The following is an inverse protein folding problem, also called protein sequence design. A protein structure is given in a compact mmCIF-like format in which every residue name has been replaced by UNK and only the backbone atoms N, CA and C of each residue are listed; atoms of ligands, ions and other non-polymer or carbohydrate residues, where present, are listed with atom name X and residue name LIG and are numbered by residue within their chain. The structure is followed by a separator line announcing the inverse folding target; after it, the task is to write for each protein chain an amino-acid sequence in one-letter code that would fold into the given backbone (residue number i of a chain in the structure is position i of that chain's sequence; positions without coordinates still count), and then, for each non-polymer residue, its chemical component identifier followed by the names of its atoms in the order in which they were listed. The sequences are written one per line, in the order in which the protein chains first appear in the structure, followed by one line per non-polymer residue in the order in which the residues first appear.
data_IF_862626860822
#
_entry.id   IF_862626860822
#
_cell.length_a   1.000
_cell.length_b   1.000
_cell.length_c   1.000
_cell.angle_alpha   90.00
_cell.angle_beta   90.00
_cell.angle_gamma   90.00
#
_symmetry.space_group_name_H-M   'P 1'
#
loop_
_entity.id
_entity.type
_entity.pdbx_description
1 polymer ?
#
# COMPACT_ATOMS: atom_id res chain seq x y z
N UNK A 1 16.65 -8.73 -36.37
CA UNK A 1 15.58 -9.48 -35.25
C UNK A 1 14.58 -9.52 -35.98
N UNK A 2 14.06 -10.67 -35.37
CA UNK A 2 12.68 -10.91 -35.61
C UNK A 2 11.73 -10.20 -34.90
N UNK A 3 10.67 -10.24 -35.51
CA UNK A 3 9.36 -9.54 -34.59
C UNK A 3 9.39 -9.95 -33.21
N UNK A 4 9.74 -11.12 -33.29
CA UNK A 4 9.30 -12.07 -31.58
C UNK A 4 10.31 -11.34 -30.71
N UNK A 5 11.45 -10.88 -31.28
CA UNK A 5 12.66 -10.39 -30.47
C UNK A 5 12.62 -9.09 -30.35
N UNK A 6 11.80 -8.15 -31.47
CA UNK A 6 11.81 -6.89 -30.85
C UNK A 6 10.27 -6.59 -30.21
N UNK A 7 9.47 -7.71 -29.72
CA UNK A 7 8.19 -7.40 -29.27
C UNK A 7 8.54 -7.84 -27.85
N UNK A 8 9.34 -9.09 -27.58
CA UNK A 8 9.71 -9.51 -26.15
C UNK A 8 11.20 -7.91 -25.93
N UNK A 9 12.06 -7.73 -26.52
CA UNK A 9 12.48 -6.29 -26.27
C UNK A 9 11.71 -5.48 -26.15
N UNK A 10 10.75 -5.04 -26.47
CA UNK A 10 9.84 -4.05 -26.21
C UNK A 10 9.11 -3.94 -24.90
N UNK A 11 8.77 -4.89 -24.96
CA UNK A 11 7.76 -5.69 -23.55
C UNK A 11 8.93 -5.38 -22.83
N UNK A 12 10.02 -6.21 -22.75
CA UNK A 12 10.90 -5.90 -21.58
C UNK A 12 11.88 -4.41 -21.28
N UNK A 13 11.73 -3.50 -22.32
CA UNK A 13 12.08 -2.15 -22.07
C UNK A 13 11.10 -1.55 -21.47
N UNK A 14 9.77 -1.78 -21.96
CA UNK A 14 9.02 -1.22 -21.51
C UNK A 14 8.25 -1.61 -19.80
N UNK A 15 8.62 -3.10 -19.25
CA UNK A 15 8.17 -3.56 -17.98
C UNK A 15 9.68 -3.17 -16.78
N UNK A 16 10.69 -2.99 -17.84
CA UNK A 16 12.07 -2.18 -17.00
C UNK A 16 12.11 -0.73 -16.85
N UNK A 17 11.83 -0.34 -17.80
CA UNK A 17 11.60 1.29 -17.75
C UNK A 17 10.45 2.05 -16.73
N UNK A 18 9.10 1.18 -16.82
CA UNK A 18 8.33 1.58 -15.69
C UNK A 18 8.36 1.25 -14.53
N UNK A 19 9.23 -0.09 -14.38
CA UNK A 19 9.60 -0.35 -12.93
C UNK A 19 10.55 0.08 -12.89
N UNK A 20 11.65 0.73 -12.98
CA UNK A 20 12.82 1.09 -13.11
C UNK A 20 12.12 2.87 -13.19
N UNK A 21 11.22 3.77 -13.24
CA UNK A 21 11.15 5.19 -12.94
C UNK A 21 9.87 4.32 -11.80
N UNK A 22 8.94 3.88 -11.73
CA UNK A 22 8.07 3.41 -10.58
C UNK A 22 9.11 3.57 -9.24
N UNK A 23 10.07 2.60 -9.55
CA UNK A 23 11.33 2.36 -8.32
C UNK A 23 11.68 3.61 -7.99
N UNK A 24 12.63 4.50 -8.78
CA UNK A 24 13.20 5.66 -8.75
C UNK A 24 11.88 6.99 -8.08
N UNK A 25 10.86 7.06 -8.59
CA UNK A 25 9.77 7.80 -8.39
C UNK A 25 8.85 7.77 -6.81
N UNK A 26 8.72 6.56 -6.74
CA UNK A 26 8.09 6.01 -5.72
C UNK A 26 8.45 5.39 -4.67
N UNK A 27 9.63 4.19 -4.93
CA UNK A 27 10.19 3.46 -3.79
C UNK A 27 11.59 4.10 -3.46
N UNK A 28 12.40 4.58 -4.00
CA UNK A 28 13.58 4.90 -3.99
C UNK A 28 13.54 6.08 -2.78
N UNK A 29 14.54 5.86 -1.46
CA UNK A 29 14.95 6.97 -0.77
C UNK A 29 15.54 7.89 -1.37
N UNK A 30 15.24 8.95 -1.72
CA UNK A 30 16.19 10.68 -2.62
C UNK A 30 17.49 10.84 -1.65
N UNK A 31 17.34 10.69 -0.37
CA UNK A 31 18.54 10.83 0.41
C UNK A 31 19.79 9.63 0.29
N UNK A 32 19.60 8.75 -0.53
CA UNK A 32 20.48 7.41 0.02
C UNK A 32 20.97 6.90 -1.96
N UNK A 33 19.61 7.64 -2.87
CA UNK A 33 19.74 7.29 -4.44
C UNK A 33 19.96 8.71 -5.29
N UNK A 34 21.13 8.77 -5.41
CA UNK A 34 21.60 9.58 -6.20
C UNK A 34 20.61 10.28 -7.45
N UNK A 35 20.02 9.35 -8.22
CA UNK A 35 19.04 9.38 -9.40
C UNK A 35 18.04 10.06 -8.32
N UNK A 36 17.42 9.42 -7.68
CA UNK A 36 16.17 9.60 -7.19
C UNK A 36 16.31 11.16 -6.25
N UNK A 37 17.21 11.21 -6.00
CA UNK A 37 17.69 13.16 -5.40
C UNK A 37 17.70 14.14 -6.58
N UNK A 38 17.96 13.33 -7.85
CA UNK A 38 18.71 13.95 -8.71
C UNK A 38 16.93 14.42 -9.19
N UNK A 39 15.95 13.47 -9.43
CA UNK A 39 14.69 13.51 -10.37
C UNK A 39 13.76 14.32 -9.67
N UNK A 40 13.80 13.77 -7.95
CA UNK A 40 12.55 14.46 -6.85
C UNK A 40 12.99 15.43 -6.17
N UNK A 41 14.53 16.13 -5.93
CA UNK A 41 14.66 17.27 -5.66
C UNK A 41 15.44 18.37 -6.24
N UNK A 42 16.40 17.74 -7.08
CA UNK A 42 17.86 18.83 -7.65
C UNK A 42 17.14 19.36 -9.23
N UNK A 43 16.25 18.80 -10.07
CA UNK A 43 15.57 18.74 -10.95
C UNK A 43 14.48 19.77 -10.75
N UNK A 44 13.71 19.50 -10.03
CA UNK A 44 12.03 19.97 -9.99
C UNK A 44 12.66 21.71 -9.28
N UNK A 45 13.66 21.64 -7.89
CA UNK A 45 14.06 22.72 -7.32
C UNK A 45 14.65 23.89 -8.58
N UNK A 46 15.69 23.27 -9.84
CA UNK A 46 16.57 24.23 -10.57
C UNK A 46 15.68 24.38 -11.43
N UNK A 47 14.44 23.83 -11.52
CA UNK A 47 13.40 24.09 -12.85
C UNK A 47 12.68 25.78 -12.06
N UNK A 48 12.33 25.43 -10.79
CA UNK A 48 12.09 26.06 -9.59
C UNK A 48 12.44 27.80 -10.30
N UNK A 49 13.71 27.44 -9.91
CA UNK A 49 14.61 28.39 -10.13
C UNK A 49 15.35 29.35 -11.20
N UNK A 50 14.79 28.21 -12.19
CA UNK A 50 14.48 28.94 -13.92
C UNK A 50 13.49 29.67 -14.07
N UNK A 51 12.12 28.98 -13.31
CA UNK A 51 11.15 30.23 -13.61
C UNK A 51 11.37 31.27 -12.49
N UNK A 52 11.86 30.99 -11.50
CA UNK A 52 12.20 32.49 -10.06
C UNK A 52 12.94 33.38 -11.51
N UNK A 53 13.79 32.92 -12.44
CA UNK A 53 14.77 33.88 -13.00
C UNK A 53 13.98 34.44 -14.37
N UNK A 54 13.30 33.87 -15.20
CA UNK A 54 12.59 33.97 -16.21
C UNK A 54 10.80 34.82 -16.11
N UNK A 55 10.37 34.54 -14.87
CA UNK A 55 9.07 34.73 -14.83
C UNK A 55 8.36 34.85 -13.40
N UNK A 56 10.02 35.85 -12.76
CA UNK A 56 9.45 36.80 -11.58
C UNK A 56 9.07 35.36 -10.13
N UNK A 57 8.96 36.02 -9.19
CA UNK A 57 8.73 35.67 -7.93
C UNK A 57 7.12 35.17 -8.07
N UNK A 58 6.32 35.90 -8.22
CA UNK A 58 4.93 35.60 -8.18
C UNK A 58 4.91 34.70 -8.97
N UNK A 59 5.08 34.30 -10.16
CA UNK A 59 4.90 33.00 -10.82
C UNK A 59 5.41 31.93 -10.20
N UNK A 60 6.76 31.47 -9.32
CA UNK A 60 7.20 31.25 -8.48
C UNK A 60 6.25 30.25 -7.24
N UNK A 61 6.47 31.34 -6.53
CA UNK A 61 5.34 31.52 -5.43
C UNK A 61 3.54 30.51 -5.63
N UNK A 62 3.51 30.51 -7.12
CA UNK A 62 1.88 29.95 -7.71
C UNK A 62 2.87 28.51 -7.93
N UNK A 63 3.90 28.41 -8.48
CA UNK A 63 4.37 27.41 -8.95
C UNK A 63 4.42 26.38 -7.63
N UNK A 64 5.17 26.62 -6.37
CA UNK A 64 5.17 26.43 -5.02
C UNK A 64 3.70 26.34 -4.40
N UNK A 65 2.90 27.08 -4.33
CA UNK A 65 1.75 27.05 -3.74
C UNK A 65 1.06 25.40 -4.90
N UNK A 66 1.17 25.36 -6.23
CA UNK A 66 0.41 24.24 -6.72
C UNK A 66 1.13 23.00 -6.17
N UNK A 67 2.94 22.85 -6.23
CA UNK A 67 3.34 22.21 -5.70
C UNK A 67 3.19 21.43 -4.62
N UNK A 68 2.77 22.27 -3.24
CA UNK A 68 2.59 21.58 -2.05
C UNK A 68 0.88 21.46 -2.25
N UNK A 69 -0.20 21.68 -2.91
CA UNK A 69 -1.24 21.46 -2.94
C UNK A 69 -1.12 20.14 -3.72
N UNK A 70 -0.35 19.85 -4.52
CA UNK A 70 -0.32 18.50 -5.19
C UNK A 70 0.77 16.92 -3.89
N UNK A 71 1.32 17.91 -3.70
CA UNK A 71 2.08 16.99 -2.47
C UNK A 71 1.51 16.71 -1.31
N UNK A 72 0.76 17.93 -0.69
CA UNK A 72 0.59 18.01 1.08
C UNK A 72 -1.44 17.63 0.97
N UNK A 73 -2.44 18.14 0.02
CA UNK A 73 -3.67 17.81 0.09
C UNK A 73 -3.97 17.14 -0.79
N UNK A 74 -5.37 16.59 -0.22
CA UNK A 74 -6.46 15.68 -1.29
C UNK A 74 -6.72 16.67 -2.40
N UNK A 75 -6.46 15.34 -3.76
CA UNK A 75 -6.66 15.89 -4.84
C UNK A 75 -7.14 14.91 -5.82
N UNK A 76 -8.23 15.13 -6.66
CA UNK A 76 -9.16 14.30 -7.65
C UNK A 76 -8.34 13.54 -8.92
N UNK A 77 -6.58 13.77 -8.95
CA UNK A 77 -5.84 13.65 -10.18
C UNK A 77 -5.78 11.72 -10.39
N UNK A 78 -5.73 11.45 -9.42
CA UNK A 78 -5.88 10.32 -9.38
C UNK A 78 -6.78 9.09 -9.74
N UNK A 79 -8.17 10.01 -9.25
CA UNK A 79 -9.37 9.12 -9.00
C UNK A 79 -9.27 9.47 -10.98
N UNK A 80 -9.40 10.94 -11.37
CA UNK A 80 -9.60 10.91 -12.90
C UNK A 80 -8.79 9.89 -13.63
N UNK A 81 -7.56 9.33 -13.15
CA UNK A 81 -6.94 8.99 -14.14
C UNK A 81 -7.48 7.15 -13.95
N UNK A 82 -7.64 6.67 -12.77
CA UNK A 82 -8.55 5.67 -12.30
C UNK A 82 -9.87 5.70 -13.32
N UNK A 83 -10.83 6.69 -13.04
CA UNK A 83 -12.15 6.66 -14.22
C UNK A 83 -11.28 6.60 -15.50
N UNK A 84 -10.30 6.98 -16.21
CA UNK A 84 -9.85 7.04 -17.49
C UNK A 84 -9.51 5.68 -17.94
N UNK A 85 -8.95 4.86 -16.90
CA UNK A 85 -8.08 3.43 -17.88
C UNK A 85 -9.73 2.47 -17.51
N UNK A 86 -10.47 2.54 -16.15
CA UNK A 86 -11.22 1.75 -16.28
C UNK A 86 -13.26 2.21 -16.80
N UNK A 87 -13.14 3.36 -17.40
CA UNK A 87 -14.08 3.53 -18.39
C UNK A 87 -13.82 3.54 -19.54
N UNK A 88 -12.69 4.07 -19.59
CA UNK A 88 -11.60 3.46 -21.01
C UNK A 88 -11.50 2.18 -21.80
N UNK A 89 -11.32 1.91 -20.35
CA UNK A 89 -11.22 -0.27 -20.97
C UNK A 89 -12.42 -0.74 -21.06
N UNK A 90 -13.40 -0.45 -20.11
CA UNK A 90 -14.63 -0.86 -20.45
C UNK A 90 -14.94 -0.58 -22.11
N UNK A 91 -14.99 0.83 -22.25
CA UNK A 91 -15.00 1.43 -23.76
C UNK A 91 -14.81 0.61 -24.68
N UNK A 92 -14.03 -0.16 -24.57
CA UNK A 92 -12.62 -0.82 -25.74
C UNK A 92 -13.12 -2.32 -25.73
N UNK A 93 -13.91 -3.03 -24.13
CA UNK A 93 -14.19 -4.17 -24.17
C UNK A 93 -15.96 -4.45 -25.15
N UNK A 94 -16.21 -3.14 -24.55
CA UNK A 94 -18.13 -3.08 -25.34
C UNK A 94 -17.76 -2.65 -26.47
N UNK A 95 -17.14 -2.05 -27.46
CA UNK A 95 -16.64 -1.94 -29.04
C UNK A 95 -16.34 -2.81 -29.31
N UNK A 96 -14.86 -3.42 -29.19
CA UNK A 96 -14.40 -4.31 -29.64
C UNK A 96 -14.37 -6.10 -29.45
N UNK A 97 -14.52 -5.87 -28.31
CA UNK A 97 -14.49 -6.95 -27.75
C UNK A 97 -15.79 -7.91 -27.35
N UNK A 98 -16.94 -7.34 -27.20
CA UNK A 98 -18.26 -7.86 -27.39
C UNK A 98 -18.85 -7.99 -28.65
N UNK A 99 -18.22 -7.35 -29.90
CA UNK A 99 -18.63 -7.77 -31.04
C UNK A 99 -18.01 -9.22 -32.01
N UNK A 100 -17.48 -9.48 -30.82
CA UNK A 100 -16.51 -10.81 -31.22
C UNK A 100 -17.43 -12.30 -30.06
N UNK A 101 -17.96 -11.64 -29.49
CA UNK A 101 -19.00 -12.25 -28.76
C UNK A 101 -20.00 -12.77 -29.06
N UNK A 102 -21.16 -14.25 -28.78
CA UNK A 102 -20.70 -14.76 -28.64
C UNK A 102 -19.91 -15.66 -29.77
N UNK A 103 -18.93 -16.82 -29.77
CA UNK A 103 -17.92 -17.23 -30.30
C UNK A 103 -17.47 -18.96 -30.09
N UNK A 104 -16.87 -19.48 -30.53
CA UNK A 104 -16.64 -20.59 -30.18
C UNK A 104 -15.83 -21.22 -28.61
N UNK A 105 -15.55 -20.26 -28.06
CA UNK A 105 -15.42 -20.69 -27.01
C UNK A 105 -15.29 -19.35 -26.02
N UNK A 106 -16.23 -19.11 -26.16
CA UNK A 106 -17.09 -17.39 -25.19
C UNK A 106 -18.43 -17.92 -25.51
N UNK A 107 -19.20 -18.18 -24.37
CA UNK A 107 -20.62 -17.84 -24.83
C UNK A 107 -21.38 -16.97 -24.40
N UNK A 108 -22.55 -16.27 -25.51
CA UNK A 108 -23.20 -15.25 -25.18
C UNK A 108 -22.95 -14.30 -23.51
N UNK A 109 -23.20 -15.29 -22.41
CA UNK A 109 -23.76 -14.75 -21.48
C UNK A 109 -22.95 -13.81 -20.85
N UNK A 110 -21.30 -13.71 -21.42
CA UNK A 110 -20.39 -12.97 -20.80
C UNK A 110 -20.35 -11.58 -21.25
N UNK A 111 -21.07 -11.26 -22.32
CA UNK A 111 -21.89 -9.81 -22.38
C UNK A 111 -22.54 -9.38 -21.12
N UNK A 112 -23.37 -9.81 -20.56
CA UNK A 112 -24.10 -9.47 -19.11
C UNK A 112 -23.09 -9.47 -18.08
N UNK A 113 -22.29 -10.70 -17.86
CA UNK A 113 -21.43 -10.85 -16.99
C UNK A 113 -20.25 -9.61 -16.87
N UNK A 114 -20.17 -9.29 -17.98
CA UNK A 114 -19.42 -7.62 -17.82
C UNK A 114 -19.99 -7.02 -17.55
N UNK A 115 -21.08 -6.35 -17.63
CA UNK A 115 -22.09 -5.27 -16.93
C UNK A 115 -22.30 -5.31 -15.72
N UNK A 116 -22.44 -6.51 -15.38
CA UNK A 116 -22.18 -6.83 -13.78
C UNK A 116 -21.13 -6.99 -13.28
N UNK A 117 -19.72 -7.27 -13.84
CA UNK A 117 -18.76 -7.12 -13.25
C UNK A 117 -17.65 -5.59 -13.31
N UNK A 118 -18.20 -5.07 -14.44
CA UNK A 118 -17.97 -3.67 -14.53
C UNK A 118 -18.47 -2.48 -13.35
N UNK A 119 -20.28 -3.17 -12.91
CA UNK A 119 -20.97 -2.33 -12.11
C UNK A 119 -20.70 -2.55 -10.74
N UNK A 120 -20.35 -3.58 -10.40
CA UNK A 120 -19.48 -4.28 -9.14
C UNK A 120 -17.85 -3.47 -8.80
N UNK A 121 -17.37 -3.18 -9.95
CA UNK A 121 -15.79 -2.33 -10.11
C UNK A 121 -16.39 -1.38 -9.76
N UNK A 122 -17.16 -0.21 -10.44
CA UNK A 122 -17.68 1.25 -9.88
C UNK A 122 -18.22 0.94 -8.61
N UNK A 123 -19.29 0.29 -8.07
CA UNK A 123 -20.16 0.33 -6.87
C UNK A 123 -19.38 -0.25 -5.79
N UNK A 124 -18.15 -0.94 -5.89
CA UNK A 124 -17.02 -1.09 -4.23
C UNK A 124 -15.85 0.17 -4.35
N UNK A 125 -15.71 0.62 -5.72
CA UNK A 125 -15.25 2.21 -6.04
C UNK A 125 -15.33 3.34 -5.18
N UNK A 126 -16.73 3.52 -5.55
CA UNK A 126 -17.34 4.61 -5.16
C UNK A 126 -18.09 4.38 -3.58
N UNK A 127 -18.32 3.13 -2.93
CA UNK A 127 -18.47 2.55 -1.83
C UNK A 127 -16.73 3.20 -0.51
N UNK A 128 -16.07 2.42 -1.14
CA UNK A 128 -14.73 3.26 -0.43
C UNK A 128 -14.21 4.20 -0.32
N UNK A 129 -14.66 4.81 -1.41
CA UNK A 129 -14.23 6.66 -1.77
C UNK A 129 -14.87 7.57 -0.90
N UNK A 130 -16.29 7.12 -0.78
CA UNK A 130 -17.27 7.79 0.59
C UNK A 130 -17.22 7.18 1.51
N UNK A 131 -16.60 6.10 1.98
CA UNK A 131 -16.40 5.32 3.15
C UNK A 131 -15.51 6.50 4.27
N UNK A 132 -16.06 6.59 5.62
CA UNK A 132 -15.54 7.33 6.39
C UNK A 132 -14.13 6.25 6.95
N UNK A 133 -13.04 6.52 7.12
CA UNK A 133 -12.03 5.59 8.04
C UNK A 133 -11.96 5.63 9.62
N UNK A 134 -12.64 6.83 9.72
CA UNK A 134 -12.57 6.67 11.68
C UNK A 134 -11.89 8.26 11.55
N UNK A 135 -12.49 9.07 12.66
CA UNK A 135 -12.33 10.31 13.26
C UNK A 135 -12.78 10.21 14.36
N UNK A 136 -10.98 10.15 15.13
CA UNK A 136 -10.99 10.59 16.51
C UNK A 136 -11.06 11.81 16.69
N UNK A 137 -11.82 11.96 17.61
CA UNK A 137 -12.18 13.45 18.32
C UNK A 137 -12.31 13.49 19.69
N UNK A 138 -12.67 14.69 20.72
CA UNK A 138 -12.64 14.79 22.06
C UNK A 138 -14.00 13.83 22.11
N UNK A 139 -15.46 13.66 21.04
CA UNK A 139 -16.51 13.31 21.24
C UNK A 139 -16.38 11.61 20.98
N UNK A 140 -15.59 11.33 19.74
CA UNK A 140 -15.42 9.61 19.36
C UNK A 140 -14.40 8.94 19.86
N UNK A 141 -13.73 9.53 20.92
CA UNK A 141 -12.39 8.91 21.63
C UNK A 141 -12.71 8.11 22.16
N UNK A 142 -13.60 7.50 23.00
CA UNK A 142 -14.23 6.31 23.71
C UNK A 142 -14.59 5.25 22.73
N UNK A 143 -15.13 5.57 21.27
CA UNK A 143 -15.47 4.76 21.03
C UNK A 143 -14.04 3.58 19.89
N UNK A 144 -12.96 4.35 19.34
CA UNK A 144 -12.13 4.13 19.03
C UNK A 144 -10.76 3.52 20.67
N UNK A 145 -11.07 3.92 21.51
CA UNK A 145 -10.15 3.08 22.63
C UNK A 145 -10.34 1.74 22.69
N UNK A 146 -10.24 0.95 21.45
CA UNK A 146 -10.22 -0.21 22.20
C UNK A 146 -8.78 -1.50 21.66
N UNK A 147 -8.14 -0.61 21.92
CA UNK A 147 -6.66 -1.29 21.52
C UNK A 147 -5.66 -0.98 22.67
N UNK A 148 -5.04 -2.08 23.52
CA UNK A 148 -3.93 -1.85 24.38
C UNK A 148 -2.26 -1.10 23.61
N UNK A 149 -1.92 -0.92 24.66
CA UNK A 149 -0.55 -0.07 24.00
C UNK A 149 0.70 -1.53 24.44
N UNK A 150 1.01 -1.49 23.14
CA UNK A 150 2.13 -2.50 22.94
C UNK A 150 3.56 -1.99 23.64
N UNK A 151 3.64 -0.58 24.53
CA UNK A 151 4.75 0.01 25.10
C UNK A 151 6.08 -0.17 23.57
N UNK A 152 6.36 -0.57 22.87
CA UNK A 152 6.88 -0.78 21.84
C UNK A 152 7.14 0.09 20.43
N UNK A 153 5.82 0.09 19.64
CA UNK A 153 5.35 1.21 18.83
C UNK A 153 4.74 2.26 19.09
N UNK A 154 3.83 1.84 20.10
CA UNK A 154 2.63 2.98 21.03
C UNK A 154 2.65 2.91 22.56
N UNK A 155 2.89 3.96 22.89
CA UNK A 155 3.13 4.33 24.27
C UNK A 155 1.68 4.95 24.98
N UNK A 156 1.50 4.53 26.38
CA UNK A 156 0.11 5.28 27.01
C UNK A 156 0.43 7.03 27.12
N UNK A 157 0.29 7.76 27.31
CA UNK A 157 0.00 9.22 27.93
C UNK A 157 0.83 10.31 27.10
N UNK A 158 0.62 9.73 25.55
CA UNK A 158 1.05 10.49 24.84
C UNK A 158 -0.28 11.50 24.27
N UNK A 159 -0.31 12.00 23.46
CA UNK A 159 -1.04 13.10 23.21
C UNK A 159 -0.54 14.07 21.73
N UNK A 160 -1.52 13.65 20.59
CA UNK A 160 -1.46 14.28 19.80
C UNK A 160 -0.93 15.89 19.51
N UNK A 161 -0.07 16.52 18.98
CA UNK A 161 0.38 17.65 19.11
C UNK A 161 -0.06 18.65 18.33
N UNK A 162 -0.99 17.94 17.04
CA UNK A 162 -1.60 18.66 16.13
C UNK A 162 -3.00 18.64 16.81
N UNK A 163 -3.88 17.96 17.15
CA UNK A 163 -4.98 18.08 17.64
C UNK A 163 -5.57 18.35 19.18
N UNK A 164 -4.57 17.87 19.46
CA UNK A 164 -4.70 17.84 21.47
C UNK A 164 -5.24 17.03 21.99
N UNK A 165 -5.51 15.85 21.49
CA UNK A 165 -6.34 14.72 22.33
C UNK A 165 -5.16 13.81 21.79
N UNK A 166 -5.71 13.08 23.62
CA UNK A 166 -4.70 11.37 23.53
C UNK A 166 -4.38 10.58 22.24
N UNK A 167 -3.50 10.07 22.38
CA UNK A 167 -2.86 9.13 21.03
C UNK A 167 -3.41 7.71 21.95
N UNK A 168 -4.54 7.13 20.73
CA UNK A 168 -4.70 5.70 21.36
C UNK A 168 -3.87 5.10 20.48
N UNK A 169 -3.56 3.61 20.91
CA UNK A 169 -2.60 2.72 20.32
C UNK A 169 -3.28 2.77 18.93
N UNK A 170 -2.53 2.67 17.66
CA UNK A 170 -2.69 2.35 16.48
C UNK A 170 -3.28 3.28 15.91
N UNK A 171 -3.51 4.37 16.63
CA UNK A 171 -4.05 6.01 15.75
C UNK A 171 -2.58 6.65 14.97
N UNK A 172 -3.11 7.36 13.99
CA UNK A 172 -2.39 8.35 13.61
C UNK A 172 -2.64 9.56 13.08
N UNK A 173 -2.32 10.60 13.13
CA UNK A 173 -2.63 11.50 11.98
C UNK A 173 -2.29 11.38 10.77
N UNK A 174 -3.40 11.88 9.77
CA UNK A 174 -3.12 11.99 8.16
C UNK A 174 -3.18 13.65 8.44
N UNK A 175 -2.22 14.26 7.41
CA UNK A 175 -1.64 14.99 6.74
C UNK A 175 -2.71 15.60 5.77
N UNK A 176 -2.57 14.61 5.01
CA UNK A 176 -3.52 14.27 3.90
C UNK A 176 -4.82 14.90 3.88
N UNK A 177 -5.35 13.85 4.60
CA UNK A 177 -6.94 14.61 5.07
C UNK A 177 -7.63 15.45 6.42
N UNK A 178 -6.22 16.45 6.97
CA UNK A 178 -6.35 16.39 8.28
C UNK A 178 -7.14 16.02 9.29
N UNK A 179 -7.27 14.17 9.54
CA UNK A 179 -7.54 13.53 10.09
C UNK A 179 -6.98 12.97 11.19
N UNK A 180 -7.31 12.66 12.60
CA UNK A 180 -7.02 11.66 13.31
C UNK A 180 -7.65 10.26 13.04
N UNK A 181 -6.89 9.44 12.17
CA UNK A 181 -7.75 7.93 12.21
C UNK A 181 -7.39 7.18 12.64
N UNK A 182 -8.40 6.12 13.55
CA UNK A 182 -7.87 4.82 14.10
C UNK A 182 -7.11 4.03 13.80
N UNK A 183 -6.77 2.76 13.61
CA UNK A 183 -5.87 2.21 13.05
C UNK A 183 -5.68 2.68 11.84
N UNK A 184 -4.66 3.43 11.60
CA UNK A 184 -4.62 4.14 10.62
C UNK A 184 -3.64 3.16 9.51
N UNK A 185 -3.96 2.62 8.47
CA UNK A 185 -3.23 2.37 8.00
C UNK A 185 -2.22 2.95 6.68
N UNK A 186 -2.97 3.57 6.02
CA UNK A 186 -2.34 4.35 4.76
C UNK A 186 -3.31 5.82 4.14
N UNK A 187 -2.43 6.88 3.53
CA UNK A 187 -3.15 7.51 2.54
C UNK A 187 -3.44 7.14 0.90
N UNK A 188 -4.58 6.72 0.27
CA UNK A 188 -4.62 6.19 -0.88
C UNK A 188 -5.09 7.27 -1.62
N UNK A 189 -3.97 8.02 -2.38
CA UNK A 189 -4.34 8.28 -3.81
C UNK A 189 -5.54 8.25 -4.57
N UNK A 190 -5.53 6.80 -5.45
CA UNK A 190 -6.19 6.52 -5.90
C UNK A 190 -7.40 6.71 -5.61
N UNK A 191 -8.43 6.54 -4.26
CA UNK A 191 -9.21 6.67 -3.48
C UNK A 191 -9.66 8.10 -2.76
N UNK A 192 -8.37 8.56 -2.94
CA UNK A 192 -8.54 10.29 -2.18
C UNK A 192 -9.13 10.37 -0.77
N UNK A 193 -8.69 8.96 -0.20
CA UNK A 193 -8.93 8.61 1.36
C UNK A 193 -7.84 8.09 1.98
N UNK A 194 -8.06 8.22 3.09
CA UNK A 194 -7.05 7.42 3.95
C UNK A 194 -7.98 6.02 4.43
N UNK A 195 -7.17 4.70 4.51
CA UNK A 195 -7.73 3.89 5.01
C UNK A 195 -7.20 3.70 6.34
N UNK A 196 -8.55 3.45 6.79
CA UNK A 196 -8.29 3.47 8.85
C UNK A 196 -9.45 2.50 9.24
N UNK A 197 -9.64 2.15 10.39
CA UNK A 197 -10.37 1.06 10.92
C UNK A 197 -11.75 0.74 10.52
N UNK A 198 -12.42 1.96 10.10
CA UNK A 198 -14.04 2.05 9.18
C UNK A 198 -14.00 1.62 8.21
N UNK A 199 -13.03 1.55 7.41
CA UNK A 199 -13.33 1.63 5.88
C UNK A 199 -12.12 0.13 5.45
N UNK A 200 -11.19 -0.29 6.04
CA UNK A 200 -10.52 -0.99 5.89
C UNK A 200 -11.16 -2.50 4.95
N UNK A 201 -12.23 -2.94 5.61
CA UNK A 201 -12.80 -4.06 4.79
C UNK A 201 -13.26 -3.88 3.57
N UNK A 202 -13.76 -2.70 3.43
CA UNK A 202 -14.27 -1.81 1.62
C UNK A 202 -12.95 -1.77 1.06
N UNK A 203 -11.58 -1.41 1.43
CA UNK A 203 -10.78 -1.24 0.67
C UNK A 203 -10.31 -3.17 0.15
N UNK A 204 -10.35 -3.89 0.88
CA UNK A 204 -10.42 -5.39 0.76
C UNK A 204 -10.96 -5.84 -0.32
N UNK A 205 -12.27 -5.31 -0.33
CA UNK A 205 -13.23 -5.44 -0.93
C UNK A 205 -12.87 -4.99 -2.64
N UNK A 206 -12.87 -3.65 -2.43
CA UNK A 206 -12.19 -3.37 -3.60
C UNK A 206 -11.19 -3.86 -4.47
N UNK A 207 -10.14 -4.56 -3.84
CA UNK A 207 -9.07 -4.82 -4.37
C UNK A 207 -9.09 -6.15 -4.57
N UNK A 208 -10.26 -7.10 -4.00
CA UNK A 208 -10.87 -8.61 -4.45
C UNK A 208 -11.29 -8.29 -5.77
N UNK A 209 -12.37 -7.38 -5.35
CA UNK A 209 -12.97 -7.14 -7.18
C UNK A 209 -12.48 -6.45 -8.20
N UNK A 210 -11.62 -5.84 -8.02
CA UNK A 210 -10.79 -5.25 -9.08
C UNK A 210 -9.41 -6.37 -9.58
N UNK A 211 -8.83 -6.80 -9.20
CA UNK A 211 -8.42 -8.16 -8.87
C UNK A 211 -9.24 -8.93 -9.99
N UNK A 212 -10.41 -9.45 -9.26
CA UNK A 212 -11.53 -10.71 -10.32
C UNK A 212 -11.97 -10.07 -11.52
N UNK A 213 -12.15 -8.96 -11.84
CA UNK A 213 -12.26 -7.83 -13.29
C UNK A 213 -11.09 -8.36 -13.71
N UNK A 214 -9.57 -7.66 -13.49
CA UNK A 214 -8.83 -7.65 -14.45
C UNK A 214 -8.35 -9.29 -14.88
N UNK A 215 -8.42 -10.44 -13.86
CA UNK A 215 -8.23 -11.37 -14.73
C UNK A 215 -9.29 -12.15 -15.52
N UNK A 216 -10.36 -11.74 -15.15
CA UNK A 216 -11.92 -11.55 -15.78
C UNK A 216 -11.56 -11.20 -17.40
N UNK A 217 -11.51 -10.17 -17.53
CA UNK A 217 -11.00 -9.59 -18.75
C UNK A 217 -9.45 -10.39 -19.62
N UNK A 218 -8.26 -10.33 -18.95
CA UNK A 218 -7.48 -11.15 -19.55
C UNK A 218 -7.72 -12.67 -20.21
N UNK A 219 -8.09 -13.48 -19.13
CA UNK A 219 -9.12 -15.02 -19.98
C UNK A 219 -10.43 -14.52 -20.50
N UNK A 220 -11.30 -13.62 -20.74
CA UNK A 220 -12.41 -12.93 -21.93
C UNK A 220 -11.29 -12.94 -23.32
N UNK A 221 -10.44 -12.05 -22.78
CA UNK A 221 -9.67 -11.24 -24.32
C UNK A 221 -9.34 -12.59 -25.15
N UNK A 222 -8.20 -13.68 -24.15
CA UNK A 222 -7.40 -14.37 -24.61
C UNK A 222 -8.24 -15.69 -25.71
N UNK A 223 -9.31 -15.89 -25.12
CA UNK A 223 -9.99 -16.64 -25.17
C UNK A 223 -10.66 -16.29 -26.59
N UNK A 224 -11.46 -15.16 -26.88
CA UNK A 224 -11.57 -14.09 -28.15
C UNK A 224 -10.55 -14.26 -28.86
N UNK A 225 -9.07 -13.86 -28.85
CA UNK A 225 -7.88 -14.29 -29.71
C UNK A 225 -7.59 -15.51 -30.37
N UNK A 226 -7.97 -16.49 -29.10
CA UNK A 226 -7.96 -17.84 -29.65
C UNK A 226 -9.14 -18.69 -30.38
N UNK A 227 -10.41 -17.56 -30.68
CA UNK A 227 -11.59 -17.53 -31.18
C UNK A 227 -11.20 -17.46 -32.75
N UNK A 228 -10.70 -16.46 -32.66
CA UNK A 228 -10.26 -15.47 -33.79
C UNK A 228 -9.05 -16.20 -34.73
N UNK A 229 -8.18 -16.65 -34.23
CA UNK A 229 -6.92 -17.38 -34.78
C UNK A 229 -7.71 -18.31 -35.47
N UNK A 230 -8.56 -19.22 -34.53
CA UNK A 230 -9.39 -20.83 -35.08
C UNK A 230 -10.27 -20.41 -36.38
N UNK A 231 -11.13 -19.46 -36.11
CA UNK A 231 -12.35 -19.10 -37.46
C UNK A 231 -11.69 -18.64 -38.53
N UNK A 232 -10.40 -17.53 -38.70
CA UNK A 232 -9.61 -17.28 -40.30
C UNK A 232 -8.99 -18.56 -40.10
N UNK A 233 -8.89 -19.44 -39.49
CA UNK A 233 -7.70 -20.87 -39.86
C UNK A 233 -6.39 -20.49 -39.64
N UNK A 234 -5.50 -19.48 -38.99
CA UNK A 234 -4.22 -18.51 -39.11
C UNK A 234 -3.00 -19.63 -38.84
N UNK A 235 -3.36 -20.96 -38.13
CA UNK A 235 -2.35 -21.82 -38.15
C UNK A 235 -2.15 -22.37 -39.53
N UNK A 236 -2.70 -22.23 -40.81
CA UNK A 236 -2.64 -22.96 -42.21
C UNK A 236 -2.96 -21.79 -43.36
N UNK A 237 -2.70 -20.22 -42.37
CA UNK A 237 -2.67 -19.33 -43.68
C UNK A 237 -1.69 -19.38 -44.19
N UNK A 238 -1.50 -18.60 -45.73
CA UNK A 238 -0.34 -18.28 -46.18
C UNK A 238 0.35 -16.52 -45.24
N UNK A 239 1.41 -16.27 -44.99
CA UNK A 239 1.74 -15.29 -44.97
C UNK A 239 2.59 -14.62 -45.85
N UNK A 240 3.09 -13.52 -45.78
CA UNK A 240 4.17 -13.02 -46.66
C UNK A 240 4.96 -11.62 -45.95
N UNK A 241 5.90 -11.57 -46.51
CA UNK A 241 6.94 -10.10 -45.68
C UNK A 241 6.40 -9.11 -46.61
N UNK A 242 7.07 -8.12 -46.58
CA UNK A 242 6.90 -6.67 -46.88
C UNK A 242 7.73 -6.88 -48.51
N UNK A 243 8.42 -7.69 -48.89
CA UNK A 243 8.70 -8.30 -50.16
C UNK A 243 8.10 -8.95 -50.99
N UNK A 244 7.07 -9.95 -50.62
CA UNK A 244 6.43 -10.63 -51.13
C UNK A 244 6.92 -11.91 -50.97
N UNK A 245 8.22 -12.24 -50.15
CA UNK A 245 8.15 -14.02 -49.34
C UNK A 245 7.02 -14.44 -48.46
N UNK A 246 7.03 -15.82 -48.93
CA UNK A 246 6.10 -16.80 -48.35
C UNK A 246 6.94 -16.86 -46.93
N UNK A 247 6.28 -16.64 -46.12
CA UNK A 247 7.02 -17.20 -44.45
C UNK A 247 6.03 -18.20 -43.78
N UNK A 248 6.76 -18.76 -42.72
CA UNK A 248 6.48 -19.69 -42.74
C UNK A 248 5.33 -19.76 -41.11
N UNK A 249 4.39 -19.91 -41.27
CA UNK A 249 3.28 -19.64 -40.15
C UNK A 249 4.31 -20.34 -38.93
N UNK A 250 4.13 -19.19 -37.84
CA UNK A 250 4.56 -19.71 -36.73
C UNK A 250 3.55 -19.20 -35.41
N UNK A 251 3.61 -19.32 -34.53
CA UNK A 251 2.64 -18.92 -33.06
C UNK A 251 2.85 -17.07 -33.19
N UNK A 252 4.32 -16.74 -33.10
CA UNK A 252 4.74 -15.21 -32.91
C UNK A 252 4.04 -14.26 -34.39
N UNK A 253 3.93 -15.02 -35.47
CA UNK A 253 3.32 -14.47 -36.76
C UNK A 253 1.73 -14.28 -36.61
N UNK A 254 0.96 -15.65 -35.96
CA UNK A 254 -0.34 -15.32 -35.87
C UNK A 254 -0.60 -13.88 -34.32
N UNK A 255 0.02 -14.20 -33.56
CA UNK A 255 0.05 -13.56 -32.62
C UNK A 255 0.60 -11.46 -33.17
N UNK A 256 0.92 -11.54 -34.07
CA UNK A 256 1.48 -10.00 -34.59
C UNK A 256 0.04 -9.63 -35.17
N UNK A 257 -0.41 -10.56 -36.25
CA UNK A 257 -1.34 -10.24 -37.19
C UNK A 257 -2.61 -10.36 -36.33
N UNK A 258 -3.26 -10.67 -35.06
CA UNK A 258 -4.09 -10.18 -34.05
C UNK A 258 -3.51 -9.09 -33.20
N UNK A 259 -2.25 -8.97 -32.90
CA UNK A 259 -2.21 -7.47 -32.49
C UNK A 259 -2.04 -6.94 -33.59
N UNK A 260 -2.06 -6.41 -34.80
CA UNK A 260 -2.32 -5.86 -36.08
C UNK A 260 -3.86 -5.71 -36.24
N UNK A 261 -4.48 -6.37 -36.71
CA UNK A 261 -5.84 -6.84 -37.20
C UNK A 261 -7.10 -5.80 -35.38
N UNK A 262 -6.71 -6.72 -34.40
CA UNK A 262 -7.24 -6.34 -33.43
C UNK A 262 -6.64 -5.35 -32.16
N UNK A 263 -5.79 -4.21 -32.75
CA UNK A 263 -4.83 -3.62 -31.74
C UNK A 263 -5.33 -2.83 -30.33
N UNK A 264 -6.56 -2.08 -30.51
CA UNK A 264 -7.12 -2.04 -29.27
C UNK A 264 -7.60 -3.15 -28.36
N UNK A 265 -7.88 -4.38 -28.50
CA UNK A 265 -7.80 -5.20 -27.73
C UNK A 265 -6.77 -5.83 -26.91
N UNK A 266 -5.60 -5.60 -28.12
CA UNK A 266 -4.33 -6.36 -27.89
C UNK A 266 -3.85 -5.40 -26.43
N UNK A 267 -4.49 -4.18 -27.20
CA UNK A 267 -3.40 -2.59 -25.70
C UNK A 267 -3.89 -2.85 -24.31
N UNK A 268 -5.50 -3.29 -24.79
CA UNK A 268 -6.21 -3.56 -23.35
C UNK A 268 -5.81 -4.65 -22.41
N UNK A 269 -5.41 -5.87 -23.54
CA UNK A 269 -5.08 -6.95 -22.65
C UNK A 269 -3.91 -6.54 -22.15
N UNK A 270 -2.66 -6.34 -22.88
CA UNK A 270 -1.23 -5.80 -22.39
C UNK A 270 -1.95 -5.03 -20.61
N UNK A 271 -2.63 -4.05 -20.78
CA UNK A 271 -2.85 -3.46 -19.55
C UNK A 271 -3.52 -4.12 -18.24
N UNK A 272 -3.96 -4.70 -18.72
CA UNK A 272 -5.26 -5.70 -17.92
C UNK A 272 -4.24 -6.57 -17.21
N UNK A 273 -3.13 -6.93 -17.78
CA UNK A 273 -2.06 -8.28 -17.42
C UNK A 273 -0.91 -8.06 -16.59
N UNK A 274 -0.62 -6.63 -17.04
CA UNK A 274 0.09 -5.93 -16.00
C UNK A 274 -0.53 -5.52 -14.69
N UNK A 275 -1.51 -4.58 -14.55
CA UNK A 275 -2.32 -4.15 -13.75
C UNK A 275 -2.84 -5.26 -12.88
N UNK A 276 -3.64 -6.86 -13.45
CA UNK A 276 -3.58 -7.42 -12.75
C UNK A 276 -2.35 -8.45 -11.65
N UNK A 277 -1.21 -8.52 -12.33
CA UNK A 277 0.01 -8.82 -12.11
C UNK A 277 0.07 -7.63 -10.21
N UNK A 278 0.34 -6.50 -10.73
CA UNK A 278 0.11 -5.74 -9.66
C UNK A 278 -0.76 -5.69 -8.53
N UNK A 279 -1.96 -5.51 -8.92
CA UNK A 279 -3.03 -5.44 -7.78
C UNK A 279 -3.45 -6.75 -7.32
N UNK A 280 -2.47 -7.75 -7.87
CA UNK A 280 -2.50 -9.05 -7.09
C UNK A 280 -1.75 -9.31 -6.30
N UNK A 281 -0.43 -9.28 -6.56
CA UNK A 281 0.88 -8.58 -5.31
C UNK A 281 0.55 -7.55 -4.09
N UNK A 282 -0.11 -6.80 -4.68
CA UNK A 282 -0.63 -5.86 -3.44
C UNK A 282 -2.32 -6.00 -2.83
N UNK A 283 -2.85 -7.00 -2.92
CA UNK A 283 -3.86 -7.76 -2.51
C UNK A 283 -3.29 -8.93 -1.58
N UNK A 284 -2.27 -9.41 -1.87
CA UNK A 284 -1.31 -10.38 -1.38
C UNK A 284 -0.39 -10.27 -0.16
N UNK A 285 0.21 -8.73 -0.47
CA UNK A 285 0.76 -7.85 0.48
C UNK A 285 -0.43 -7.61 1.94
N UNK A 286 -1.89 -7.33 1.39
CA UNK A 286 -2.59 -7.15 2.22
C UNK A 286 -3.15 -8.47 3.28
N UNK A 287 -3.26 -9.30 2.28
CA UNK A 287 -3.60 -10.70 3.00
C UNK A 287 -2.70 -11.08 3.73
N UNK A 288 -1.42 -10.86 3.96
CA UNK A 288 -0.03 -11.15 4.61
C UNK A 288 -0.19 -10.20 6.12
N UNK A 289 -0.42 -8.98 5.78
CA UNK A 289 -0.50 -8.05 6.83
C UNK A 289 -1.47 -8.83 7.79
N UNK A 290 -3.07 -8.90 7.08
CA UNK A 290 -4.38 -9.70 7.94
C UNK A 290 -3.94 -10.77 8.49
N UNK A 291 -3.01 -11.51 7.95
CA UNK A 291 -2.49 -12.89 8.53
C UNK A 291 -1.42 -12.72 9.90
N UNK A 292 -1.18 -11.15 10.01
CA UNK A 292 0.04 -10.66 11.11
C UNK A 292 -0.75 -9.57 12.07
N UNK A 293 -2.06 -9.48 11.95
CA UNK A 293 -2.93 -8.81 12.74
C UNK A 293 -2.01 -6.69 12.54
N UNK A 294 -1.23 -6.95 11.49
CA UNK A 294 -0.57 -5.74 11.40
C UNK A 294 -1.57 -4.95 10.67
N UNK A 295 -0.97 -3.51 10.37
CA UNK A 295 -1.70 -2.52 9.34
C UNK A 295 -0.19 -2.24 8.53
N UNK A 296 -0.12 -1.34 7.56
CA UNK A 296 1.05 -1.42 6.39
C UNK A 296 1.36 -0.28 7.57
N UNK A 297 1.43 0.90 7.73
CA UNK A 297 1.84 1.55 9.04
C UNK A 297 2.92 0.70 9.97
N UNK A 298 1.99 -0.30 10.32
CA UNK A 298 3.11 -0.71 11.35
C UNK A 298 3.81 -1.84 10.84
N UNK A 299 3.58 -2.11 9.44
CA UNK A 299 5.04 -3.19 9.08
C UNK A 299 5.75 -1.86 8.84
N UNK A 300 5.72 -1.28 8.47
CA UNK A 300 7.15 0.16 7.97
C UNK A 300 7.68 0.80 9.11
N UNK A 301 6.60 0.75 10.31
CA UNK A 301 7.14 1.08 11.62
C UNK A 301 8.28 -0.05 12.04
N UNK A 302 7.80 -1.53 11.95
CA UNK A 302 8.16 -2.37 12.54
C UNK A 302 9.82 -2.65 11.85
N UNK A 303 10.13 -2.14 10.77
CA UNK A 303 11.00 -2.64 9.74
C UNK A 303 11.64 -1.56 10.19
N UNK A 304 11.53 -0.40 10.80
CA UNK A 304 12.88 0.75 11.87
C UNK A 304 12.80 -0.13 12.74
N UNK A 305 11.90 -0.26 13.55
CA UNK A 305 12.30 -0.90 14.96
C UNK A 305 13.64 -1.82 15.03
N UNK A 306 13.56 -2.99 14.02
CA UNK A 306 14.01 -4.03 13.63
C UNK A 306 15.72 -3.65 13.65
N UNK A 307 15.97 -2.78 12.69
CA UNK A 307 16.71 -1.90 12.17
C UNK A 307 17.42 -1.23 13.27
N UNK A 308 17.48 -0.25 13.96
CA UNK A 308 17.35 -0.12 15.10
C UNK A 308 17.69 -0.78 16.38
N UNK A 309 16.93 -1.86 16.99
CA UNK A 309 17.46 -2.88 17.65
C UNK A 309 18.76 -3.73 17.08
N UNK A 310 19.00 -3.97 15.84
CA UNK A 310 19.90 -4.67 15.42
C UNK A 310 21.40 -3.88 15.50
N UNK A 311 20.88 -2.55 15.58
CA UNK A 311 22.18 -1.40 15.15
C UNK A 311 22.59 -1.45 17.14
N UNK A 312 21.46 -1.19 18.29
CA UNK A 312 21.35 -1.04 19.32
C UNK A 312 22.13 -2.30 20.00
N UNK A 313 22.06 -3.25 19.66
CA UNK A 313 22.33 -4.96 20.16
C UNK A 313 24.12 -5.04 19.54
N UNK A 314 24.19 -4.34 18.73
CA UNK A 314 26.05 -4.48 17.80
C UNK A 314 26.57 -3.39 18.85
N UNK A 315 26.08 -1.92 18.97
CA UNK A 315 26.76 -1.01 20.18
C UNK A 315 26.95 -1.82 20.96
N UNK A 316 25.70 -2.38 22.27
CA UNK A 316 25.41 -2.86 23.37
C UNK A 316 26.91 -4.19 23.53
N UNK A 317 26.88 -4.85 22.30
CA UNK A 317 27.79 -6.07 22.61
C UNK A 317 29.28 -5.50 22.43
N UNK A 318 29.52 -4.39 22.03
CA UNK A 318 30.68 -3.69 21.45
C UNK A 318 31.07 -2.77 23.11
N UNK A 319 30.03 -2.36 23.34
CA UNK A 319 30.28 -1.83 24.82
C UNK A 319 30.53 -3.01 26.29
N UNK A 320 30.23 -3.91 26.03
CA UNK A 320 30.82 -4.78 26.79
C UNK A 320 31.82 -6.02 26.28
N UNK A 321 31.93 -5.58 24.98
CA UNK A 321 33.45 -6.10 24.73
C UNK A 321 34.41 -5.40 25.48
N UNK A 322 34.34 -4.00 25.24
CA UNK A 322 35.42 -2.80 25.49
C UNK A 322 35.52 -2.58 27.45
N UNK A 323 34.55 -3.76 28.21
CA UNK A 323 34.48 -3.20 29.34
C UNK A 323 33.92 -2.04 29.57
N UNK A 324 33.10 -1.32 29.19
CA UNK A 324 32.30 -0.50 29.55
C UNK A 324 31.19 -0.45 29.91
N UNK A 325 30.97 -1.55 30.03
CA UNK A 325 29.22 -2.41 30.57
C UNK A 325 29.66 -3.38 31.40
N UNK A 326 29.11 -3.63 32.23
CA UNK A 326 29.51 -4.63 33.36
C UNK A 326 28.07 -5.55 33.64
N UNK A 327 28.01 -6.72 33.06
CA UNK A 327 26.80 -7.67 32.41
C UNK A 327 26.70 -8.43 33.67
N UNK A 328 25.57 -8.29 34.46
CA UNK A 328 25.14 -8.63 35.29
C UNK A 328 24.70 -10.01 35.08
N UNK A 329 24.84 -11.32 35.05
CA UNK A 329 24.10 -12.06 34.65
C UNK A 329 22.45 -12.26 35.31
N UNK A 330 21.64 -11.92 34.21
CA UNK A 330 19.86 -11.89 34.16
C UNK A 330 19.92 -13.64 34.08
N UNK A 331 19.61 -13.98 35.53
CA UNK A 331 18.29 -15.03 36.07
C UNK A 331 17.19 -15.59 34.76
N UNK A 332 18.01 -15.98 33.92
CA UNK A 332 16.94 -16.82 32.68
C UNK A 332 17.05 -17.98 33.35
N UNK A 333 15.23 -17.90 34.30
CA UNK A 333 14.86 -18.92 34.39
C UNK A 333 14.44 -20.35 33.36
N UNK A 334 15.53 -21.14 33.01
CA UNK A 334 15.19 -22.23 32.46
C UNK A 334 13.90 -23.13 32.36
N UNK A 335 13.09 -22.68 31.86
CA UNK A 335 11.91 -23.56 31.77
C UNK A 335 12.03 -24.45 30.12
N UNK A 336 12.66 -25.74 30.44
CA UNK A 336 12.73 -26.80 29.21
C UNK A 336 11.45 -26.45 28.75
N UNK A 337 11.30 -26.78 27.57
CA UNK A 337 10.13 -27.01 26.37
C UNK A 337 9.94 -28.61 26.53
N UNK A 338 9.17 -28.78 27.51
CA UNK A 338 8.61 -29.99 27.29
C UNK A 338 7.34 -30.07 26.67
N UNK A 339 7.29 -31.02 25.93
CA UNK A 339 5.53 -31.17 24.52
C UNK A 339 4.65 -31.52 26.01
N UNK A 340 3.40 -30.66 25.85
CA UNK A 340 2.09 -31.68 26.49
C UNK A 340 0.79 -31.03 25.88
N UNK A 341 0.30 -31.70 25.27
CA UNK A 341 -1.34 -31.66 24.64
C UNK A 341 -2.30 -30.92 25.71
N UNK A 342 -3.01 -30.30 25.33
CA UNK A 342 -4.74 -30.30 25.43
C UNK A 342 -4.67 -29.05 26.33
N UNK A 343 -6.19 -28.28 26.30
CA UNK A 343 -6.51 -27.48 26.51
C UNK A 343 -6.72 -26.13 28.01
N UNK A 344 -7.55 -25.38 27.29
CA UNK A 344 -7.73 -24.22 28.44
C UNK A 344 -7.09 -23.35 29.14
N UNK A 345 -7.47 -22.31 29.57
CA UNK A 345 -7.59 -20.98 30.22
C UNK A 345 -6.09 -20.35 30.30
N UNK A 346 -5.98 -19.08 29.81
CA UNK A 346 -5.01 -18.49 29.52
C UNK A 346 -5.20 -17.30 30.89
N UNK A 347 -4.78 -17.02 31.79
CA UNK A 347 -4.34 -16.29 32.85
C UNK A 347 -3.35 -15.01 32.41
N UNK A 348 -3.47 -13.94 32.70
CA UNK A 348 -2.63 -12.95 32.04
C UNK A 348 -1.33 -13.32 33.43
N UNK A 349 0.06 -13.16 33.13
CA UNK A 349 1.03 -12.66 33.70
C UNK A 349 1.96 -11.81 32.99
N UNK A 350 1.82 -10.41 33.83
CA UNK A 350 2.65 -9.51 33.70
C UNK A 350 4.48 -10.24 33.90
N UNK A 351 5.27 -8.85 33.48
CA UNK A 351 6.74 -8.33 33.63
C UNK A 351 7.43 -9.72 32.73
N UNK A 352 8.34 -8.34 31.93
CA UNK A 352 9.39 -8.07 31.44
C UNK A 352 9.58 -6.66 31.03
N UNK A 353 10.20 -5.93 32.11
CA UNK A 353 10.21 -4.62 31.94
C UNK A 353 11.24 -4.69 31.39
N UNK A 354 11.56 -4.65 29.67
CA UNK A 354 12.96 -4.13 28.89
C UNK A 354 12.47 -2.66 28.06
N UNK A 355 13.36 -1.52 28.95
CA UNK A 355 13.33 -0.82 28.38
C UNK A 355 13.90 -0.76 26.59
N UNK A 356 12.95 -0.70 25.84
CA UNK A 356 13.24 -0.52 24.58
C UNK A 356 13.26 0.62 24.27
N UNK A 357 14.56 1.31 23.87
CA UNK A 357 14.74 2.78 23.23
C UNK A 357 13.54 3.60 22.66
N UNK A 358 13.45 4.65 23.38
CA UNK A 358 12.17 5.39 22.65
C UNK A 358 12.33 5.58 21.64
N UNK A 359 11.72 4.80 20.27
CA UNK A 359 11.87 5.84 18.89
C UNK A 359 10.13 6.68 18.70
N UNK A 360 11.49 7.45 18.82
CA UNK A 360 10.72 9.38 18.47
C UNK A 360 9.98 8.61 17.39
N UNK A 361 8.42 9.32 17.55
CA UNK A 361 7.68 8.63 16.28
C UNK A 361 8.11 9.28 15.56
N UNK A 362 8.16 8.17 14.19
CA UNK A 362 9.02 8.66 13.27
C UNK A 362 7.59 8.90 12.44
N UNK A 363 6.43 9.24 13.10
CA UNK A 363 5.47 10.58 12.63
C UNK A 363 6.07 12.31 12.43
N UNK A 364 7.20 11.96 10.76
CA UNK A 364 7.36 13.57 10.63
C UNK A 364 6.18 13.58 9.99
N UNK A 365 5.35 14.31 10.97
CA UNK A 365 4.22 14.01 10.81
C UNK A 365 2.79 14.92 11.94
N UNK A 366 3.77 15.41 12.23
CA UNK A 366 2.90 16.76 13.67
C UNK A 366 3.40 17.94 13.83
N UNK A 367 4.85 18.25 13.10
CA UNK A 367 5.41 19.93 13.31
C UNK A 367 5.32 19.71 11.73
N UNK A 368 5.13 21.11 11.44
CA UNK A 368 5.16 21.65 10.17
C UNK A 368 6.81 21.79 9.61
N UNK A 369 6.91 22.13 8.59
CA UNK A 369 8.39 21.75 8.27
C UNK A 369 9.50 20.88 8.21
N UNK A 370 9.89 19.48 7.05
CA UNK A 370 10.64 19.58 7.45
C UNK A 370 11.98 20.42 7.26
N UNK A 371 12.59 21.11 8.68
CA UNK A 371 14.06 21.73 8.43
C UNK A 371 14.74 20.71 7.68
N UNK A 372 15.02 21.02 6.69
CA UNK A 372 16.49 20.35 5.73
C UNK A 372 17.15 21.12 6.56
N UNK A 373 17.82 20.45 7.68
CA UNK A 373 19.10 20.61 8.42
C UNK A 373 19.96 20.26 7.11
N UNK A 374 20.57 21.19 6.05
CA UNK A 374 21.72 20.92 4.88
C UNK A 374 22.77 20.22 5.32
N UNK A 375 23.37 19.58 6.37
CA UNK A 375 24.23 18.83 6.46
C UNK A 375 23.48 16.97 6.92
N UNK A 376 24.30 16.51 5.76
CA UNK A 376 24.14 15.02 5.30
C UNK A 376 23.99 14.15 6.55
N UNK A 377 24.12 14.69 7.98
CA UNK A 377 24.29 14.01 9.18
C UNK A 377 22.92 13.66 9.53
N UNK A 378 22.55 12.50 9.72
CA UNK A 378 21.44 12.28 10.34
C UNK A 378 21.69 11.63 11.91
N UNK A 379 22.36 13.14 12.70
CA UNK A 379 22.51 13.19 14.11
C UNK A 379 21.35 12.74 14.90
N UNK A 380 21.00 11.90 14.89
CA UNK A 380 19.97 11.22 16.26
C UNK A 380 21.62 10.78 17.01
N UNK A 381 21.82 11.74 17.56
CA UNK A 381 22.71 11.22 18.47
C UNK A 381 22.12 10.25 19.44
N UNK A 382 22.48 8.53 19.48
CA UNK A 382 22.10 7.98 20.13
C UNK A 382 22.70 8.62 21.35
N UNK A 383 21.85 8.98 22.49
CA UNK A 383 22.33 9.08 23.59
C UNK A 383 23.56 8.07 24.52
N UNK A 384 24.75 8.52 24.35
CA UNK A 384 25.70 7.59 24.72
C UNK A 384 24.86 6.62 26.17
N UNK A 385 24.19 7.60 26.68
CA UNK A 385 23.19 6.57 27.73
C UNK A 385 23.15 5.15 27.54
N UNK A 386 22.27 5.13 26.03
CA UNK A 386 21.42 4.21 25.62
C UNK A 386 22.71 2.95 25.23
N UNK A 387 23.40 3.13 25.64
CA UNK A 387 24.46 1.96 25.24
C UNK A 387 24.99 1.57 26.79
N UNK A 388 24.59 1.55 27.70
CA UNK A 388 25.16 0.81 28.86
C UNK A 388 23.94 -0.36 29.07
N UNK A 389 22.65 -0.11 28.60
CA UNK A 389 21.69 -1.25 29.21
C UNK A 389 21.27 -1.72 28.09
N UNK A 390 20.98 -3.26 28.70
CA UNK A 390 20.50 -4.59 27.56
C UNK A 390 19.35 -4.27 26.81
N UNK A 391 19.87 -4.40 25.16
CA UNK A 391 18.03 -3.84 24.67
C UNK A 391 17.34 -4.97 24.42
N UNK A 392 17.63 -6.10 24.88
CA UNK A 392 16.56 -7.48 25.21
C UNK A 392 16.38 -7.88 23.86
N UNK A 393 15.11 -8.89 24.46
CA UNK A 393 14.64 -9.49 22.76
C UNK A 393 13.59 -8.91 22.10
N UNK A 394 13.29 -8.30 20.92
CA UNK A 394 12.02 -8.39 20.24
C UNK A 394 11.50 -9.34 19.99
N UNK A 395 9.88 -8.88 20.32
CA UNK A 395 9.11 -9.78 20.52
C UNK A 395 8.88 -10.57 18.36
N UNK A 396 8.86 -11.83 18.54
CA UNK A 396 9.10 -11.98 16.91
C UNK A 396 7.34 -12.16 16.46
N UNK A 397 6.32 -12.00 17.00
CA UNK A 397 4.88 -11.61 16.57
C UNK A 397 4.48 -10.24 17.02
N UNK A 398 3.38 -9.89 16.35
CA UNK A 398 2.98 -8.64 16.51
C UNK A 398 1.91 -8.62 17.76
N UNK A 399 2.14 -7.92 18.68
CA UNK A 399 1.34 -7.79 20.46
C UNK A 399 -0.53 -7.40 19.42
N UNK A 400 -0.65 -6.86 18.39
CA UNK A 400 -1.87 -6.97 17.24
C UNK A 400 -2.07 -8.02 16.94
N UNK A 401 -1.43 -9.42 16.93
CA UNK A 401 -2.01 -10.53 16.23
C UNK A 401 -2.65 -11.74 17.09
N UNK A 402 -3.74 -11.99 16.51
CA UNK A 402 -4.84 -12.69 17.29
C UNK A 402 -4.97 -14.25 17.15
N UNK A 403 -3.95 -14.17 15.50
CA UNK A 403 -4.24 -15.62 14.72
C UNK A 403 -5.62 -15.01 13.97
N UNK A 404 -4.67 -16.00 12.49
CA UNK A 404 -5.49 -15.91 11.29
C UNK A 404 -7.14 -15.54 11.29
N UNK A 405 -7.64 -16.54 11.57
CA UNK A 405 -9.34 -16.18 11.79
C UNK A 405 -9.66 -15.19 12.43
N UNK A 406 -9.54 -14.99 14.21
CA UNK A 406 -9.64 -13.70 14.65
C UNK A 406 -8.92 -11.87 14.03
N UNK A 407 -8.21 -12.79 13.16
CA UNK A 407 -7.60 -10.98 12.61
C UNK A 407 -8.50 -10.61 11.33
N UNK A 408 -9.09 -12.10 10.78
CA UNK A 408 -10.10 -11.59 9.88
C UNK A 408 -11.43 -10.84 9.91
N UNK A 409 -11.73 -11.77 11.17
CA UNK A 409 -12.86 -11.37 12.12
C UNK A 409 -12.94 -9.60 12.48
N UNK A 410 -11.51 -9.44 12.87
CA UNK A 410 -11.23 -7.97 13.03
C UNK A 410 -11.23 -7.02 11.89
N UNK A 411 -11.00 -7.22 10.70
CA UNK A 411 -11.25 -6.53 9.26
C UNK A 411 -12.36 -6.28 9.33
N UNK A 412 -13.59 -7.54 8.76
CA UNK A 412 -14.73 -7.50 8.75
C UNK A 412 -15.48 -6.77 9.76
N UNK A 413 -15.33 -7.31 11.08
CA UNK A 413 -16.29 -6.14 12.29
C UNK A 413 -15.04 -5.69 12.87
N UNK A 414 -14.48 -4.67 12.53
CA UNK A 414 -14.07 -3.94 13.39
C UNK A 414 -14.54 -3.31 14.81
N UNK A 415 -13.54 -3.31 15.80
CA UNK A 415 -13.86 -3.09 17.18
C UNK A 415 -14.67 -2.01 17.40
N UNK A 416 -14.69 -0.78 16.33
CA UNK A 416 -15.11 0.38 16.69
C UNK A 416 -16.64 0.12 16.67
N UNK A 417 -17.20 -0.74 15.31
CA UNK A 417 -18.98 -1.43 15.33
C UNK A 417 -19.09 -2.05 16.49
N UNK A 418 -18.52 -3.01 17.51
CA UNK A 418 -18.85 -4.13 18.28
C UNK A 418 -19.56 -3.07 19.20
N UNK A 419 -20.66 -3.88 19.48
CA UNK A 419 -21.73 -3.76 20.57
C UNK A 419 -21.06 -3.13 22.36
N UNK A 420 -19.74 -3.19 22.55
CA UNK A 420 -19.31 -3.20 23.52
C UNK A 420 -18.65 -1.20 23.30
N UNK A 421 -17.77 -0.95 22.35
CA UNK A 421 -17.44 -0.14 21.76
C UNK A 421 -18.53 0.98 21.53
N UNK A 422 -19.55 0.63 20.84
CA UNK A 422 -20.62 1.60 20.90
C UNK A 422 -21.69 1.98 21.84
N UNK A 423 -21.66 0.97 22.75
CA UNK A 423 -22.63 0.92 24.22
C UNK A 423 -21.36 2.03 25.08
N UNK A 424 -20.11 2.08 24.89
CA UNK A 424 -18.86 3.61 25.53
C UNK A 424 -19.28 4.81 25.14
N UNK A 425 -19.72 4.47 24.00
CA UNK A 425 -20.07 5.68 23.27
C UNK A 425 -20.96 6.65 23.35
N UNK A 426 -22.01 5.86 23.31
CA UNK A 426 -23.80 6.30 23.73
C UNK A 426 -23.64 7.00 24.83
N UNK A 427 -22.56 6.07 26.05
CA UNK A 427 -22.96 6.34 26.96
C UNK A 427 -22.17 7.60 27.75
N UNK A 428 -20.79 7.73 26.69
CA UNK A 428 -20.41 9.30 26.68
C UNK A 428 -20.78 10.19 26.44
N UNK A 429 -21.71 10.14 25.21
CA UNK A 429 -22.59 10.85 24.90
C UNK A 429 -23.22 11.83 25.27
N UNK A 430 -24.08 10.55 25.63
CA UNK A 430 -25.10 11.05 26.57
C UNK A 430 -24.81 11.61 28.15
N UNK A 431 -23.81 11.12 28.51
CA UNK A 431 -23.08 11.82 29.42
C UNK A 431 -22.71 13.33 29.25
N UNK A 432 -22.32 13.96 28.34
CA UNK A 432 -22.51 15.15 28.01
C UNK A 432 -23.15 15.88 27.47
N UNK A 433 -24.22 15.56 27.16
CA UNK A 433 -25.63 16.03 26.98
C UNK A 433 -26.35 16.24 27.84
N UNK A 434 -26.01 15.25 29.08
CA UNK A 434 -26.38 15.86 30.87
C UNK A 434 -25.36 16.89 31.53
N UNK A 435 -24.53 17.64 30.41
CA UNK A 435 -24.10 18.36 31.36
C UNK A 435 -24.22 19.68 30.32
#
# INVERSE_FOLDING_TARGET
MDFASYLVVAITLYVVCFASLTYICIIADPRKNPVANLIMHKAPNKFADGVKWLMGETIKGKLDSFTHYCANEPHPFMQVVYCFIVFGGWTVMFHYGFTLVPNTYVGGYHKYNGYVVFLLCISSYVTVVKASPGTITAMTLTKYDNYDYDKIMFHPGQTCPTVGIRKLARSKYDRMTRRHVPRFDHYCGWLNNTIGEENYRLFIWFLIVHTGMLWYGVVLTVLIFKSEAATLNLKYAAFYDNRGRPLRTSYVIVVQYLIQEHNMLAALLLLMFVMALIVSGFLCFHIYLISRGMTTNEFYKWNEIQKRHKILRMDYAKAVAEGRVTVTPTKTSDKSIESDTGSDSLHHSEDTDGVLVDIPDADVGCTGAVVVNNDGTDNSEIDEDATQTDPGILPTRSHYNLGLIANIQEVFFPRCFRPEAQKRYSEFIQAQKSK
#
